data_IF_339406296938
#
_entry.id   IF_339406296938
#
_cell.length_a   1.000
_cell.length_b   1.000
_cell.length_c   1.000
_cell.angle_alpha   90.00
_cell.angle_beta   90.00
_cell.angle_gamma   90.00
#
_symmetry.space_group_name_H-M   'P 1'
#
loop_
_entity.id
_entity.type
_entity.pdbx_description
1 polymer ?
#
# COMPACT_ATOMS: atom_id res chain seq x y z
N UNK A 1 -17.36 -7.89 4.28
CA UNK A 1 -16.10 -6.90 3.46
C UNK A 1 -15.09 -6.00 4.33
N UNK A 2 -14.39 -6.44 4.27
CA UNK A 2 -12.58 -5.23 5.32
C UNK A 2 -11.95 -5.07 4.39
N UNK A 3 -12.18 -3.31 4.81
CA UNK A 3 -11.96 -2.11 3.52
C UNK A 3 -10.56 -1.98 4.27
N UNK A 4 -9.75 -2.69 5.32
CA UNK A 4 -8.36 -2.16 5.33
C UNK A 4 -7.40 -3.95 4.42
N UNK A 5 -8.36 -4.65 3.65
CA UNK A 5 -7.58 -5.31 3.09
C UNK A 5 -7.49 -4.55 1.50
N UNK A 6 -5.96 -4.77 1.19
CA UNK A 6 -5.84 -4.09 -0.54
C UNK A 6 -6.92 -4.84 -1.62
N UNK A 7 -6.55 -5.76 -1.34
CA UNK A 7 -7.60 -6.73 -2.48
C UNK A 7 -8.83 -6.01 -2.57
N UNK A 8 -9.67 -5.30 -1.68
CA UNK A 8 -10.95 -4.33 -1.73
C UNK A 8 -11.28 -3.23 -2.21
N UNK A 9 -9.91 -2.22 -2.28
CA UNK A 9 -9.65 -0.89 -2.47
C UNK A 9 -10.22 -0.25 -3.76
N UNK A 10 -10.39 -1.11 -4.76
CA UNK A 10 -10.58 -0.61 -6.11
C UNK A 10 -12.25 -0.63 -6.35
N UNK A 11 -12.60 -1.48 -5.38
CA UNK A 11 -14.11 -1.29 -5.18
C UNK A 11 -15.15 -0.50 -4.08
N UNK A 12 -14.07 -0.01 -3.37
CA UNK A 12 -14.52 1.17 -2.55
C UNK A 12 -15.19 2.35 -3.10
N UNK A 13 -16.81 2.43 -2.20
CA UNK A 13 -17.20 3.70 -2.59
C UNK A 13 -16.81 5.06 -1.82
N UNK A 14 -16.79 6.31 -2.00
CA UNK A 14 -16.24 7.77 -1.60
C UNK A 14 -16.42 7.66 -0.02
N UNK A 15 -17.71 7.32 0.92
CA UNK A 15 -17.81 6.92 2.20
C UNK A 15 -16.75 5.91 2.85
N UNK A 16 -16.55 4.89 2.57
CA UNK A 16 -15.30 3.92 2.92
C UNK A 16 -14.06 4.20 2.43
N UNK A 17 -13.61 4.86 1.25
CA UNK A 17 -12.28 5.77 1.06
C UNK A 17 -12.19 6.78 2.52
N UNK A 18 -13.22 7.38 2.26
CA UNK A 18 -13.14 8.79 3.18
C UNK A 18 -12.92 7.96 4.74
N UNK A 19 -13.69 6.51 5.37
CA UNK A 19 -13.41 5.89 6.92
C UNK A 19 -12.03 5.64 6.27
N UNK A 20 -11.70 4.84 5.62
CA UNK A 20 -10.21 4.36 5.40
C UNK A 20 -9.13 4.88 5.99
N UNK A 21 -9.00 6.29 4.90
CA UNK A 21 -8.49 7.28 5.10
C UNK A 21 -8.24 7.96 6.58
N UNK A 22 -9.29 8.49 7.14
CA UNK A 22 -9.44 8.49 8.53
C UNK A 22 -8.69 7.41 9.42
N UNK A 23 -8.82 6.19 9.37
CA UNK A 23 -8.08 4.76 10.13
C UNK A 23 -7.41 4.97 9.98
N UNK A 24 -6.15 5.65 8.24
CA UNK A 24 -4.87 4.66 8.13
C UNK A 24 -5.25 3.77 7.51
N UNK A 25 -4.34 2.88 6.65
CA UNK A 25 -4.47 1.79 6.16
C UNK A 25 -3.51 0.78 7.39
N UNK A 26 -3.86 -0.10 7.88
CA UNK A 26 -3.62 -1.42 8.38
C UNK A 26 -2.28 -2.33 7.89
N UNK A 27 -0.94 -1.70 8.62
CA UNK A 27 0.10 -2.41 8.13
C UNK A 27 -0.01 -3.53 9.20
N UNK A 28 0.85 -4.82 8.80
CA UNK A 28 1.13 -5.84 9.50
C UNK A 28 2.96 -5.37 9.32
N UNK A 29 3.28 -5.03 10.70
CA UNK A 29 5.12 -4.86 10.80
C UNK A 29 5.69 -6.17 11.11
N UNK A 30 4.72 -6.90 11.76
CA UNK A 30 5.59 -8.39 12.01
C UNK A 30 6.55 -8.91 11.15
N UNK A 31 5.97 -8.47 9.54
CA UNK A 31 6.99 -9.36 8.79
C UNK A 31 7.94 -9.11 8.31
N UNK A 32 9.06 -9.45 8.23
CA UNK A 32 10.39 -9.49 8.48
C UNK A 32 10.45 -9.56 6.30
N UNK A 33 10.17 -10.52 6.16
CA UNK A 33 10.09 -10.78 4.58
C UNK A 33 8.72 -11.41 4.10
N UNK A 34 8.70 -11.33 3.02
CA UNK A 34 7.81 -12.40 1.74
C UNK A 34 8.13 -13.58 1.25
N UNK A 35 7.50 -14.45 0.82
CA UNK A 35 8.11 -15.18 0.24
C UNK A 35 8.72 -15.15 -1.42
N UNK A 36 10.26 -15.82 -1.62
CA UNK A 36 11.01 -15.83 -2.72
C UNK A 36 10.22 -15.81 -3.87
N UNK A 37 10.01 -15.56 -5.01
CA UNK A 37 9.96 -15.68 -6.54
C UNK A 37 11.01 -16.31 -6.75
N UNK A 38 10.68 -17.39 -7.75
CA UNK A 38 11.74 -17.73 -8.98
C UNK A 38 13.31 -17.23 -9.08
N UNK A 39 13.83 -16.11 -8.65
CA UNK A 39 14.40 -15.37 -8.63
C UNK A 39 14.92 -14.54 -7.45
N UNK A 40 14.50 -15.18 -6.47
CA UNK A 40 15.22 -15.17 -5.26
C UNK A 40 14.86 -13.69 -4.72
N UNK A 41 13.80 -12.90 -5.80
CA UNK A 41 12.99 -11.20 -4.97
C UNK A 41 11.97 -11.82 -4.31
N UNK A 42 11.97 -10.99 -3.45
CA UNK A 42 11.01 -10.50 -2.18
C UNK A 42 10.56 -9.46 -1.52
N UNK A 43 9.64 -9.41 -1.06
CA UNK A 43 9.04 -8.11 -0.03
C UNK A 43 9.90 -7.95 1.26
N UNK A 44 10.57 -7.26 1.34
CA UNK A 44 11.31 -6.86 3.04
C UNK A 44 10.75 -5.99 3.60
N UNK A 45 10.92 -6.52 5.09
CA UNK A 45 10.41 -4.30 5.66
C UNK A 45 11.17 -3.80 5.68
N UNK A 46 12.21 -3.71 5.43
CA UNK A 46 13.16 -2.07 4.96
C UNK A 46 12.82 -1.41 4.02
N UNK A 47 11.72 -2.11 2.98
CA UNK A 47 11.33 -1.14 2.57
C UNK A 47 10.20 -0.04 3.07
N UNK A 48 9.74 -0.51 4.48
CA UNK A 48 9.37 0.56 5.14
C UNK A 48 10.39 1.89 5.21
N UNK A 49 11.22 1.89 5.47
CA UNK A 49 11.90 2.91 5.96
C UNK A 49 12.55 3.58 5.25
N UNK A 50 12.49 4.66 4.44
CA UNK A 50 13.78 5.22 3.84
C UNK A 50 14.72 5.91 4.53
N UNK A 51 16.02 5.86 3.79
CA UNK A 51 17.33 6.83 4.51
C UNK A 51 17.49 7.87 3.55
N UNK A 52 17.38 8.77 4.51
CA UNK A 52 17.84 10.26 3.99
C UNK A 52 19.23 10.29 3.95
N UNK A 53 19.98 11.49 3.09
CA UNK A 53 21.22 12.26 2.95
C UNK A 53 21.74 11.99 4.26
N UNK A 54 21.07 12.79 4.85
CA UNK A 54 21.75 12.99 6.37
C UNK A 54 21.24 12.27 7.56
N UNK A 55 21.36 10.65 6.72
CA UNK A 55 21.10 9.64 8.01
C UNK A 55 19.78 9.62 8.64
N UNK A 56 18.94 10.67 8.52
CA UNK A 56 17.82 10.25 9.07
C UNK A 56 16.71 9.38 8.59
N UNK A 57 15.85 8.78 9.46
CA UNK A 57 14.91 7.61 8.78
C UNK A 57 13.26 8.19 8.67
N UNK A 58 12.77 7.79 7.53
CA UNK A 58 11.65 8.18 7.22
C UNK A 58 10.47 6.72 7.06
N UNK A 59 9.59 6.50 7.77
CA UNK A 59 8.68 5.70 7.60
C UNK A 59 7.88 5.44 6.65
N UNK A 60 7.30 4.32 5.75
CA UNK A 60 6.37 4.99 4.81
C UNK A 60 5.66 4.33 5.35
N UNK A 61 4.80 5.08 5.44
CA UNK A 61 3.26 4.68 6.25
C UNK A 61 2.66 4.21 4.79
N UNK A 62 2.54 5.06 4.04
CA UNK A 62 1.74 4.57 2.86
C UNK A 62 2.00 3.23 1.77
N UNK A 63 3.17 3.14 2.19
CA UNK A 63 3.40 1.39 1.70
C UNK A 63 2.67 0.44 2.53
N UNK A 64 1.94 -0.78 1.99
CA UNK A 64 1.53 -1.51 2.33
C UNK A 64 1.33 -2.59 1.85
N UNK A 65 2.20 -4.13 2.26
CA UNK A 65 2.41 -5.15 2.21
C UNK A 65 0.75 -6.20 1.84
N UNK A 66 0.59 -7.12 1.10
CA UNK A 66 -0.52 -8.17 1.39
C UNK A 66 0.24 -9.49 1.37
N UNK A 67 0.18 -9.98 2.02
CA UNK A 67 0.42 -11.14 2.54
C UNK A 67 -0.32 -12.28 1.59
N UNK A 68 -1.70 -11.92 1.47
CA UNK A 68 -2.58 -12.85 0.38
C UNK A 68 -2.52 -12.85 -1.20
N UNK A 69 -1.56 -11.48 -1.31
CA UNK A 69 -1.51 -11.09 -2.49
C UNK A 69 -0.16 -11.30 -3.27
N UNK A 70 1.30 -11.38 -2.34
CA UNK A 70 2.38 -10.96 -2.63
C UNK A 70 2.80 -9.81 -3.25
N UNK A 71 2.13 -8.69 -2.89
CA UNK A 71 2.41 -7.52 -3.24
C UNK A 71 2.15 -6.57 -2.91
N UNK A 72 2.79 -5.38 -3.15
CA UNK A 72 3.22 -4.11 -2.12
C UNK A 72 2.71 -3.29 -2.47
N UNK A 73 1.77 -2.29 -2.21
CA UNK A 73 0.97 -1.07 -2.72
C UNK A 73 0.99 0.65 -2.39
N UNK A 74 1.06 1.36 -2.85
CA UNK A 74 1.07 2.43 -2.82
C UNK A 74 -0.42 2.82 -1.85
N UNK A 75 -0.79 3.26 -1.06
CA UNK A 75 -1.88 3.64 -0.43
C UNK A 75 -2.64 4.76 -0.92
N UNK A 76 -2.32 5.67 -1.30
CA UNK A 76 -2.50 6.93 -2.01
C UNK A 76 -2.81 6.96 -3.44
N UNK A 77 -1.95 6.16 -3.90
CA UNK A 77 -2.01 5.86 -5.49
C UNK A 77 -2.84 4.82 -6.16
N UNK A 78 -3.55 3.54 -5.05
CA UNK A 78 -4.61 2.78 -5.43
C UNK A 78 -6.01 3.31 -5.09
N UNK A 79 -6.01 3.97 -3.81
CA UNK A 79 -7.35 4.68 -3.26
C UNK A 79 -7.60 5.73 -4.59
N UNK A 80 -6.94 6.63 -4.84
CA UNK A 80 -7.07 7.61 -5.84
C UNK A 80 -6.55 7.72 -7.44
N UNK A 81 -6.50 6.33 -7.91
CA UNK A 81 -6.50 6.30 -9.11
C UNK A 81 -6.84 7.24 -9.79
N UNK A 82 -6.07 8.05 -10.78
CA UNK A 82 -7.29 9.59 -11.53
C UNK A 82 -7.74 8.27 -12.83
N UNK A 83 -9.04 8.29 -12.61
CA UNK A 83 -10.21 7.80 -14.07
C UNK A 83 -8.78 8.79 -14.90
N UNK A 84 -9.10 7.91 -16.20
CA UNK A 84 -8.31 9.01 -17.36
C UNK A 84 -9.35 9.99 -17.30
N UNK A 85 -8.32 11.19 -17.93
CA UNK A 85 -9.45 12.58 -18.46
C UNK A 85 -10.00 12.01 -19.07
N UNK A 86 -11.38 11.60 -18.88
CA UNK A 86 -12.48 11.75 -20.25
C UNK A 86 -11.54 13.34 -20.87
N UNK A 87 -11.59 13.25 -22.52
CA UNK A 87 -11.03 14.60 -22.49
C UNK A 87 -12.21 15.16 -23.43
N UNK A 88 -12.89 16.16 -22.58
CA UNK A 88 -14.30 16.18 -23.21
C UNK A 88 -14.39 16.96 -24.39
N UNK A 89 -14.81 15.95 -25.49
CA UNK A 89 -14.87 16.75 -26.86
C UNK A 89 -15.76 18.00 -26.71
#
# INVERSE_FOLDING_TARGET
MNIFFPRTWDSLDKKLIDLLVEKSPLRDLSIENGPQDKFNRHFSSKFYTQFLGNGEKYDREWLVYSKELDKVFCFCCKLFKRRPMQLRR
#
